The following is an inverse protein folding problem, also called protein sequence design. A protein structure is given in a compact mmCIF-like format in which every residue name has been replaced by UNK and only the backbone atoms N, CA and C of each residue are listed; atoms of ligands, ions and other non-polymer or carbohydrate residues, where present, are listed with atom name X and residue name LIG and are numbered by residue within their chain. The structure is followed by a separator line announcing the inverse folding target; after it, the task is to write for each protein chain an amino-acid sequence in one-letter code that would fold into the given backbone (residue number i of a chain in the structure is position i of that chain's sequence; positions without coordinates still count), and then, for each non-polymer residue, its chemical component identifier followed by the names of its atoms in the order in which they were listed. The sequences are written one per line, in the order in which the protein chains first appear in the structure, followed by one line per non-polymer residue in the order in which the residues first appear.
data_IF_654204382858
#
_entry.id   IF_654204382858
#
_cell.length_a   1.000
_cell.length_b   1.000
_cell.length_c   1.000
_cell.angle_alpha   90.00
_cell.angle_beta   90.00
_cell.angle_gamma   90.00
#
_symmetry.space_group_name_H-M   'P 1'
#
loop_
_entity.id
_entity.type
_entity.pdbx_description
1 polymer ?
#
# COMPACT_ATOMS: atom_id res chain seq x y z
N UNK A 1 23.88 -5.12 -39.28
CA UNK A 1 22.20 -4.07 -38.88
C UNK A 1 22.11 -4.87 -37.71
N UNK A 2 21.30 -4.15 -36.58
CA UNK A 2 20.70 -4.49 -35.87
C UNK A 2 21.10 -5.06 -34.69
N UNK A 3 21.62 -3.77 -33.38
CA UNK A 3 21.76 -3.99 -31.96
C UNK A 3 20.43 -3.11 -31.74
N UNK A 4 19.89 -4.32 -30.78
CA UNK A 4 19.13 -3.01 -29.56
C UNK A 4 18.23 -2.21 -29.31
N UNK A 5 16.88 -2.18 -29.04
CA UNK A 5 16.28 -1.31 -28.91
C UNK A 5 15.86 -2.06 -27.31
N UNK A 6 16.23 -1.33 -26.53
CA UNK A 6 16.32 -1.25 -25.14
C UNK A 6 16.63 -0.16 -24.76
N UNK A 7 15.18 0.55 -24.40
CA UNK A 7 15.37 2.05 -23.22
C UNK A 7 13.90 2.27 -23.70
N UNK A 8 13.06 1.30 -22.69
CA UNK A 8 11.63 2.65 -22.47
C UNK A 8 11.07 1.38 -21.25
N UNK A 9 11.02 2.30 -20.39
CA UNK A 9 9.76 1.83 -18.87
C UNK A 9 10.71 2.47 -17.73
N UNK A 10 11.32 4.25 -17.71
CA UNK A 10 11.07 4.30 -16.59
C UNK A 10 10.90 5.89 -16.84
N UNK A 11 9.73 6.09 -15.91
CA UNK A 11 9.27 7.46 -15.04
C UNK A 11 7.39 7.56 -16.08
N UNK A 12 6.73 6.41 -15.43
CA UNK A 12 5.61 6.72 -14.27
C UNK A 12 5.68 7.53 -13.32
N UNK A 13 6.12 9.24 -13.16
CA UNK A 13 5.91 9.47 -12.14
C UNK A 13 4.13 9.99 -12.28
N UNK A 14 3.86 9.17 -11.00
CA UNK A 14 2.31 9.15 -10.46
C UNK A 14 2.17 10.74 -10.46
N UNK A 15 1.88 11.32 -11.44
CA UNK A 15 0.75 12.67 -11.14
C UNK A 15 0.10 12.42 -10.53
N UNK A 16 -0.43 12.52 -9.18
CA UNK A 16 -0.64 12.63 -7.89
C UNK A 16 -0.94 14.17 -7.73
N UNK A 17 -1.68 15.00 -8.56
CA UNK A 17 -2.08 16.42 -8.74
C UNK A 17 -3.15 16.11 -7.38
N UNK A 18 -2.55 16.58 -6.12
CA UNK A 18 -3.11 16.95 -4.86
C UNK A 18 -3.22 18.23 -4.82
N UNK A 19 -4.86 18.49 -5.67
CA UNK A 19 -5.18 19.45 -5.41
C UNK A 19 -5.87 19.84 -3.72
N UNK A 20 -5.28 19.77 -3.09
CA UNK A 20 -5.28 20.06 -1.89
C UNK A 20 -4.68 21.70 -1.36
N UNK A 21 -5.04 22.97 -1.64
CA UNK A 21 -4.99 23.94 -1.52
C UNK A 21 -6.15 23.92 -0.62
N UNK A 22 -5.67 24.36 0.85
CA UNK A 22 -6.86 24.82 2.26
C UNK A 22 -7.76 26.00 1.62
N UNK A 23 -8.69 25.99 2.16
CA UNK A 23 -9.51 26.76 1.57
C UNK A 23 -9.49 28.85 2.41
N UNK A 24 -8.72 28.90 1.05
CA UNK A 24 -8.50 30.27 1.48
C UNK A 24 -9.10 31.37 1.98
N UNK A 25 -9.48 31.60 2.79
CA UNK A 25 -10.80 32.80 3.28
C UNK A 25 -10.13 33.74 3.37
N UNK A 26 -8.80 34.19 3.36
CA UNK A 26 -8.11 35.31 2.84
C UNK A 26 -8.21 35.97 1.35
N UNK A 27 -8.59 35.56 0.58
CA UNK A 27 -7.98 36.22 -0.73
C UNK A 27 -9.46 36.83 -0.92
N UNK A 28 -10.25 37.67 -0.43
CA UNK A 28 -11.41 38.78 -0.76
C UNK A 28 -10.22 40.02 -1.32
N UNK A 29 -11.19 40.38 -2.63
CA UNK A 29 -10.75 41.94 -3.13
C UNK A 29 -10.69 43.32 -2.32
N UNK A 30 -9.27 43.76 -1.86
CA UNK A 30 -9.88 44.94 -0.96
C UNK A 30 -11.29 45.86 -1.33
N UNK A 31 -12.18 45.70 -0.36
CA UNK A 31 -13.41 46.56 -0.02
C UNK A 31 -13.29 48.32 -0.73
N UNK A 32 -13.72 48.57 -1.48
CA UNK A 32 -13.46 50.31 -1.40
C UNK A 32 -13.45 51.12 -0.09
N UNK A 33 -12.77 52.07 0.72
CA UNK A 33 -12.54 52.25 1.84
C UNK A 33 -14.07 53.68 1.51
N UNK A 34 -14.79 53.55 2.49
CA UNK A 34 -15.27 55.05 2.16
C UNK A 34 -15.43 55.19 4.07
N UNK A 35 -15.01 56.98 4.33
CA UNK A 35 -15.27 57.29 4.99
C UNK A 35 -13.60 57.69 5.68
N UNK A 36 -13.07 58.42 5.11
CA UNK A 36 -12.34 59.71 5.67
C UNK A 36 -12.45 59.74 7.45
N UNK A 37 -11.06 59.50 7.77
CA UNK A 37 -11.41 59.65 9.22
C UNK A 37 -10.93 61.10 9.77
N UNK A 38 -12.12 62.12 9.95
CA UNK A 38 -12.14 63.13 10.28
C UNK A 38 -10.95 63.28 11.95
N UNK A 39 -10.04 63.50 11.80
CA UNK A 39 -9.50 63.69 13.24
C UNK A 39 -10.32 64.55 13.88
N UNK A 40 -10.52 63.75 15.05
CA UNK A 40 -11.41 64.92 16.23
C UNK A 40 -10.30 65.64 16.44
N UNK A 41 -10.15 67.11 16.52
CA UNK A 41 -9.61 68.03 16.60
C UNK A 41 -9.60 67.96 18.44
N UNK A 42 -8.80 67.93 19.45
CA UNK A 42 -8.46 68.08 20.59
C UNK A 42 -8.93 69.25 20.87
N UNK A 43 -10.12 69.28 21.18
CA UNK A 43 -10.83 71.04 21.99
C UNK A 43 -10.14 70.34 24.05
N UNK A 44 -9.62 70.84 24.19
CA UNK A 44 -9.38 71.06 25.53
C UNK A 44 -10.59 71.01 26.18
N UNK A 45 -11.29 69.54 26.75
CA UNK A 45 -12.30 69.40 27.59
C UNK A 45 -11.56 69.48 29.01
N UNK A 46 -12.07 70.58 30.10
CA UNK A 46 -11.80 70.69 31.26
C UNK A 46 -11.76 69.44 32.36
N UNK A 47 -10.75 70.08 33.69
CA UNK A 47 -9.94 68.72 33.98
C UNK A 47 -10.55 67.30 34.46
N UNK A 48 -11.75 67.39 34.72
CA UNK A 48 -12.71 66.11 34.84
C UNK A 48 -12.89 64.98 33.92
N UNK A 49 -12.18 65.62 33.02
CA UNK A 49 -12.32 64.00 31.91
C UNK A 49 -10.85 63.14 31.95
N UNK A 50 -9.91 63.93 32.28
CA UNK A 50 -8.63 63.46 32.58
C UNK A 50 -8.34 62.06 33.72
N UNK A 51 -9.14 62.44 34.65
CA UNK A 51 -9.13 61.87 35.67
C UNK A 51 -10.01 60.47 35.69
N UNK A 52 -11.06 60.56 34.36
CA UNK A 52 -11.81 59.24 34.25
C UNK A 52 -10.80 58.38 33.45
N UNK A 53 -10.13 59.21 32.27
CA UNK A 53 -9.21 58.65 30.87
C UNK A 53 -7.89 57.99 32.18
N UNK A 54 -7.47 58.51 32.83
CA UNK A 54 -6.47 57.53 33.36
C UNK A 54 -7.30 56.22 34.18
N UNK A 55 -8.30 56.55 34.83
CA UNK A 55 -8.61 55.15 35.42
C UNK A 55 -9.07 54.25 34.01
N UNK A 56 -9.99 54.25 33.80
CA UNK A 56 -10.15 53.99 32.40
C UNK A 56 -8.13 53.01 31.55
N UNK A 57 -7.56 54.12 31.23
CA UNK A 57 -6.83 53.46 31.12
C UNK A 57 -5.99 52.18 32.25
N UNK A 58 -5.59 52.59 32.85
CA UNK A 58 -5.49 51.50 33.96
C UNK A 58 -6.53 50.58 33.79
N UNK A 59 -7.78 50.39 33.86
CA UNK A 59 -8.87 48.88 33.53
C UNK A 59 -8.17 48.43 32.49
N UNK A 60 -8.13 49.40 31.19
CA UNK A 60 -7.76 48.69 30.02
C UNK A 60 -6.21 47.70 29.63
N UNK A 61 -5.67 48.49 30.28
CA UNK A 61 -4.37 47.69 30.56
C UNK A 61 -4.55 46.46 31.58
N UNK A 62 -5.21 46.63 32.86
CA UNK A 62 -5.53 45.27 33.36
C UNK A 62 -5.90 43.95 32.30
N UNK A 63 -7.13 45.17 31.60
CA UNK A 63 -7.91 43.78 30.92
C UNK A 63 -6.88 43.15 29.56
N UNK A 64 -6.25 44.13 29.17
CA UNK A 64 -5.28 43.55 28.16
C UNK A 64 -4.47 42.76 29.10
N UNK A 65 -3.66 42.89 29.86
CA UNK A 65 -2.80 41.95 30.59
C UNK A 65 -3.29 40.77 31.28
N UNK A 66 -4.59 40.68 31.92
CA UNK A 66 -5.35 39.75 32.04
C UNK A 66 -5.74 38.59 30.44
N UNK A 67 -5.78 39.06 29.30
CA UNK A 67 -5.97 38.53 28.28
C UNK A 67 -4.66 37.72 27.40
N UNK A 68 -3.71 38.62 28.13
CA UNK A 68 -2.28 38.21 27.63
C UNK A 68 -1.43 36.68 28.35
N UNK A 69 -1.80 37.18 29.36
CA UNK A 69 -2.16 36.07 29.80
C UNK A 69 -2.60 34.51 29.70
N UNK A 70 -4.42 34.83 29.82
CA UNK A 70 -5.00 33.52 30.00
C UNK A 70 -4.32 33.18 27.99
N UNK A 71 -4.29 33.76 27.20
CA UNK A 71 -4.55 33.38 25.85
C UNK A 71 -2.80 32.16 25.86
N UNK A 72 -1.38 33.00 26.87
CA UNK A 72 -0.46 32.48 27.03
C UNK A 72 -0.44 30.86 27.48
N UNK A 73 -1.40 30.58 28.51
CA UNK A 73 -1.88 29.72 29.02
C UNK A 73 -2.29 28.67 27.95
N UNK A 74 -3.03 29.17 27.51
CA UNK A 74 -3.77 28.36 26.40
C UNK A 74 -2.96 28.18 25.21
N UNK A 75 -1.90 28.98 24.63
CA UNK A 75 -1.37 28.46 23.57
C UNK A 75 -0.31 27.44 24.15
N UNK A 76 0.32 27.12 25.48
CA UNK A 76 1.23 26.16 25.99
C UNK A 76 0.41 25.11 25.99
N UNK A 77 -1.03 24.96 26.50
CA UNK A 77 -1.69 23.82 26.33
C UNK A 77 -1.74 23.25 24.78
N UNK A 78 -2.24 24.36 24.16
CA UNK A 78 -2.53 23.79 22.52
C UNK A 78 -1.27 23.42 21.73
N UNK A 79 -0.08 23.58 22.62
CA UNK A 79 1.76 23.05 22.05
C UNK A 79 1.53 21.82 22.00
N UNK A 80 1.32 21.96 24.02
CA UNK A 80 1.75 20.28 24.76
C UNK A 80 0.74 18.79 23.70
N UNK A 81 -0.59 19.65 23.68
CA UNK A 81 -1.41 18.86 22.79
C UNK A 81 -0.98 18.25 21.61
N UNK A 82 -0.45 19.40 20.33
CA UNK A 82 0.20 19.10 19.35
C UNK A 82 1.32 18.13 19.50
N UNK A 83 2.14 18.50 20.18
CA UNK A 83 3.58 18.17 20.68
C UNK A 83 3.29 16.10 21.00
N UNK A 84 1.95 16.00 22.12
CA UNK A 84 1.78 15.15 22.41
C UNK A 84 1.31 14.01 21.06
N UNK A 85 0.08 14.94 20.25
CA UNK A 85 -0.68 14.09 18.89
C UNK A 85 0.56 13.57 17.95
N UNK A 86 1.61 14.72 17.58
CA UNK A 86 2.79 14.25 16.72
C UNK A 86 3.39 13.37 17.45
N UNK A 87 4.02 12.71 18.43
CA UNK A 87 4.57 11.60 18.93
C UNK A 87 3.70 10.39 19.06
N UNK A 88 2.43 10.65 19.22
CA UNK A 88 1.59 9.38 18.94
C UNK A 88 1.79 8.68 17.59
N UNK A 89 0.84 9.94 16.54
CA UNK A 89 1.15 9.57 15.31
C UNK A 89 2.53 8.88 14.89
N UNK A 90 4.08 9.57 15.13
CA UNK A 90 4.77 8.66 15.05
C UNK A 90 4.60 7.41 15.55
N UNK A 91 5.07 6.89 16.64
CA UNK A 91 4.54 5.93 17.43
C UNK A 91 3.77 4.86 16.14
N UNK A 92 2.51 5.17 15.87
CA UNK A 92 1.76 4.50 15.17
C UNK A 92 2.14 4.34 14.20
N UNK A 93 2.89 5.28 13.15
CA UNK A 93 3.39 5.03 12.15
C UNK A 93 4.63 4.47 12.25
N UNK A 94 5.18 3.98 13.14
CA UNK A 94 6.20 3.08 13.39
C UNK A 94 6.00 1.41 13.44
N UNK A 95 4.57 1.52 14.15
CA UNK A 95 4.38 -0.12 14.71
C UNK A 95 3.56 -0.46 13.35
N UNK A 96 2.92 0.66 12.14
CA UNK A 96 2.83 0.28 11.18
C UNK A 96 3.29 -0.52 10.41
N UNK A 97 4.58 0.58 9.86
CA UNK A 97 5.91 0.48 9.41
C UNK A 97 6.59 -1.07 9.12
N UNK A 98 6.47 -1.39 10.78
CA UNK A 98 6.60 -2.76 11.15
C UNK A 98 6.03 -3.86 11.09
N UNK A 99 4.55 -3.42 11.43
CA UNK A 99 3.83 -4.84 10.60
C UNK A 99 3.53 -5.27 9.36
N UNK A 100 3.95 -3.90 8.53
CA UNK A 100 4.07 -4.16 7.12
C UNK A 100 5.23 -5.00 6.57
N UNK A 101 6.57 -4.35 7.10
CA UNK A 101 7.59 -4.69 6.71
C UNK A 101 7.23 -6.72 7.08
N UNK A 102 6.53 -6.78 8.07
CA UNK A 102 6.90 -8.48 9.00
C UNK A 102 5.53 -9.10 7.64
N UNK A 103 4.63 -8.59 7.58
CA UNK A 103 3.83 -9.07 6.17
C UNK A 103 4.50 -9.70 5.03
N UNK A 104 5.31 -8.79 4.72
CA UNK A 104 6.01 -8.26 3.67
C UNK A 104 7.29 -9.76 3.78
N UNK A 105 7.95 -9.93 4.76
CA UNK A 105 8.61 -10.95 4.54
C UNK A 105 7.56 -12.65 5.14
N UNK A 106 6.59 -12.76 5.75
CA UNK A 106 6.05 -13.64 5.78
C UNK A 106 5.44 -13.76 4.20
N UNK A 107 5.00 -12.89 3.36
CA UNK A 107 4.45 -13.51 2.32
C UNK A 107 5.60 -13.44 1.36
N UNK A 108 7.04 -13.11 1.23
CA UNK A 108 8.14 -14.00 0.63
C UNK A 108 8.70 -15.21 1.21
N UNK A 109 8.44 -15.38 2.12
CA UNK A 109 8.43 -16.60 2.87
C UNK A 109 7.81 -17.63 2.17
N UNK A 110 6.22 -18.15 2.36
CA UNK A 110 5.44 -18.35 1.97
C UNK A 110 5.41 -18.76 0.44
N UNK A 111 5.87 -17.32 -0.44
CA UNK A 111 5.61 -17.59 -1.59
C UNK A 111 7.23 -18.64 -1.64
N UNK A 112 8.37 -18.59 -1.32
CA UNK A 112 9.59 -18.98 -1.78
C UNK A 112 8.63 -20.75 -1.66
N UNK A 113 8.73 -20.89 -0.21
CA UNK A 113 8.28 -22.26 -0.20
C UNK A 113 7.49 -22.92 -0.89
N UNK A 114 6.18 -22.18 -1.34
CA UNK A 114 5.46 -22.84 -2.62
C UNK A 114 6.28 -22.79 -3.62
N UNK A 115 7.28 -21.93 -3.96
CA UNK A 115 8.30 -21.95 -5.17
C UNK A 115 9.15 -23.54 -5.17
N UNK A 116 9.58 -23.86 -3.99
CA UNK A 116 10.70 -24.79 -3.63
C UNK A 116 9.54 -26.30 -3.81
N UNK A 117 8.67 -26.18 -3.10
CA UNK A 117 7.23 -27.43 -3.14
C UNK A 117 7.37 -27.67 -4.87
N UNK A 118 7.00 -26.88 -5.45
CA UNK A 118 6.67 -26.85 -6.91
C UNK A 118 7.66 -27.21 -7.51
N UNK A 119 8.68 -26.65 -7.20
CA UNK A 119 10.30 -27.85 -8.10
C UNK A 119 10.75 -28.85 -7.68
N UNK A 120 10.08 -29.16 -6.09
CA UNK A 120 10.13 -30.50 -5.88
C UNK A 120 9.04 -31.75 -6.64
N UNK A 121 7.90 -31.08 -6.84
CA UNK A 121 6.79 -31.95 -7.50
C UNK A 121 7.13 -32.13 -8.92
N UNK A 122 7.93 -31.12 -9.62
CA UNK A 122 8.49 -31.21 -10.90
C UNK A 122 9.30 -32.32 -11.47
N UNK A 123 10.51 -31.83 -10.16
CA UNK A 123 11.64 -33.02 -10.14
C UNK A 123 10.80 -34.61 -9.84
N UNK A 124 10.22 -34.82 -9.45
CA UNK A 124 9.40 -36.20 -9.04
C UNK A 124 8.79 -36.63 -10.04
N UNK A 125 7.79 -35.59 -10.57
CA UNK A 125 7.39 -35.84 -11.66
C UNK A 125 7.96 -36.29 -13.33
N UNK A 126 9.39 -35.69 -13.15
CA UNK A 126 9.93 -35.55 -14.45
C UNK A 126 11.22 -37.38 -14.25
N UNK A 127 10.99 -37.55 -12.96
CA UNK A 127 11.82 -38.70 -12.26
C UNK A 127 11.10 -39.74 -12.99
N UNK A 128 9.75 -39.56 -12.58
CA UNK A 128 8.58 -40.58 -12.75
C UNK A 128 8.47 -41.02 -14.55
N UNK A 129 8.31 -40.28 -15.05
CA UNK A 129 8.29 -40.00 -16.40
C UNK A 129 10.34 -40.46 -17.28
N UNK A 130 10.49 -40.56 -16.71
CA UNK A 130 12.18 -40.95 -16.85
C UNK A 130 12.15 -42.41 -16.78
N UNK A 131 11.40 -43.12 -15.74
CA UNK A 131 11.61 -44.40 -15.30
C UNK A 131 10.39 -44.96 -16.28
N UNK A 132 9.15 -44.16 -16.37
CA UNK A 132 8.33 -44.78 -17.45
C UNK A 132 8.95 -45.05 -18.92
N UNK A 133 9.72 -44.18 -19.04
CA UNK A 133 10.68 -44.31 -20.88
C UNK A 133 11.61 -45.16 -20.75
N UNK A 134 11.86 -45.30 -19.25
CA UNK A 134 13.13 -46.70 -19.37
C UNK A 134 12.25 -48.05 -19.31
N UNK A 135 11.17 -48.06 -19.14
CA UNK A 135 10.66 -49.20 -18.91
C UNK A 135 9.65 -49.91 -19.85
N UNK A 136 9.16 -48.64 -20.94
CA UNK A 136 8.99 -49.27 -22.23
C UNK A 136 10.23 -49.48 -23.12
N UNK A 137 11.25 -49.02 -23.00
CA UNK A 137 12.63 -49.35 -23.74
C UNK A 137 12.39 -50.98 -23.56
N UNK A 138 12.65 -51.17 -21.65
CA UNK A 138 12.94 -52.24 -21.38
C UNK A 138 11.81 -53.52 -21.95
N UNK A 139 10.76 -52.90 -22.71
CA UNK A 139 9.60 -53.86 -23.06
C UNK A 139 9.40 -53.59 -24.83
N UNK A 140 10.07 -53.18 -25.23
CA UNK A 140 10.28 -52.71 -26.50
C UNK A 140 9.52 -51.79 -27.26
N UNK A 141 8.95 -51.06 -26.42
CA UNK A 141 7.92 -50.22 -27.07
C UNK A 141 8.63 -48.73 -27.26
N UNK A 142 8.42 -48.04 -27.96
CA UNK A 142 8.98 -46.96 -27.77
C UNK A 142 8.19 -45.97 -27.39
N UNK A 143 8.60 -44.74 -26.78
CA UNK A 143 8.22 -43.74 -26.01
C UNK A 143 7.99 -42.63 -27.06
N UNK A 144 6.79 -41.96 -26.78
CA UNK A 144 6.48 -40.81 -27.36
C UNK A 144 6.98 -39.67 -27.22
N UNK A 145 6.88 -38.91 -28.73
CA UNK A 145 7.63 -38.24 -28.91
C UNK A 145 7.08 -36.40 -27.90
N UNK A 146 8.46 -35.71 -28.00
CA UNK A 146 8.12 -34.70 -27.10
C UNK A 146 7.40 -34.15 -28.20
N UNK A 147 7.76 -33.71 -29.26
CA UNK A 147 6.37 -32.60 -29.87
C UNK A 147 5.37 -33.42 -29.85
N UNK A 148 4.65 -34.45 -30.26
CA UNK A 148 3.47 -35.33 -30.21
C UNK A 148 2.90 -34.65 -28.37
N UNK A 149 3.24 -34.90 -27.69
CA UNK A 149 3.02 -34.31 -26.13
C UNK A 149 2.47 -32.78 -25.78
N UNK A 150 3.25 -32.21 -26.78
CA UNK A 150 3.26 -30.50 -26.67
C UNK A 150 1.86 -30.48 -27.51
N UNK A 151 1.74 -31.30 -28.72
CA UNK A 151 0.20 -31.01 -29.37
C UNK A 151 -0.95 -31.64 -28.29
N UNK A 152 -0.64 -32.57 -28.14
CA UNK A 152 -1.81 -33.48 -27.33
C UNK A 152 -1.94 -32.27 -26.19
N UNK A 153 -1.08 -31.63 -25.26
CA UNK A 153 -1.44 -30.29 -24.27
C UNK A 153 -1.76 -29.66 -24.59
N UNK A 154 -1.84 -28.62 -26.00
CA UNK A 154 -2.66 -27.67 -26.61
C UNK A 154 -3.97 -28.39 -26.67
N UNK A 155 -4.62 -29.05 -26.89
CA UNK A 155 -5.64 -29.85 -27.37
C UNK A 155 -6.47 -30.50 -26.60
N UNK A 156 -6.11 -30.37 -25.40
CA UNK A 156 -6.98 -31.60 -24.35
C UNK A 156 -6.58 -30.83 -22.87
N UNK A 157 -5.69 -29.80 -22.80
CA UNK A 157 -4.99 -29.42 -21.08
C UNK A 157 -5.89 -27.42 -21.57
N UNK A 158 -6.86 -27.18 -20.53
CA UNK A 158 -7.45 -26.06 -20.70
C UNK A 158 -7.08 -25.14 -19.12
N UNK A 159 -6.82 -24.02 -19.61
CA UNK A 159 -6.65 -23.09 -18.54
C UNK A 159 -7.62 -22.44 -17.90
N UNK A 160 -8.16 -22.75 -16.63
CA UNK A 160 -8.79 -21.15 -16.05
C UNK A 160 -8.36 -20.57 -15.31
N UNK A 161 -8.37 -19.55 -15.61
CA UNK A 161 -7.72 -18.29 -14.55
C UNK A 161 -8.84 -17.73 -13.57
N UNK A 162 -8.86 -18.03 -12.37
CA UNK A 162 -9.82 -18.11 -11.27
C UNK A 162 -8.98 -16.31 -11.14
N UNK A 163 -9.96 -14.80 -11.60
CA UNK A 163 -9.65 -13.48 -11.20
C UNK A 163 -9.19 -13.32 -10.11
N UNK A 164 -9.88 -14.09 -9.13
CA UNK A 164 -9.51 -13.73 -7.14
C UNK A 164 -8.19 -14.19 -6.89
N UNK A 165 -7.63 -15.20 -7.13
CA UNK A 165 -6.02 -15.61 -6.67
C UNK A 165 -5.25 -15.21 -8.04
N UNK A 166 -3.81 -14.43 -7.48
CA UNK A 166 -2.84 -14.19 -7.99
C UNK A 166 -1.85 -15.33 -8.16
N UNK A 167 -2.39 -16.39 -7.35
CA UNK A 167 -1.63 -17.77 -7.80
C UNK A 167 -2.08 -18.86 -8.49
N UNK A 168 -3.81 -18.83 -8.50
CA UNK A 168 -4.62 -19.53 -8.83
C UNK A 168 -4.56 -20.05 -9.99
N UNK A 169 -4.30 -20.15 -11.07
CA UNK A 169 -3.69 -20.65 -12.69
C UNK A 169 -4.01 -22.08 -12.60
N UNK A 170 -5.43 -22.64 -12.50
CA UNK A 170 -5.77 -24.21 -12.88
C UNK A 170 -5.73 -24.75 -14.06
N UNK A 171 -5.04 -25.80 -14.21
CA UNK A 171 -4.80 -26.78 -15.21
C UNK A 171 -5.68 -27.63 -14.87
N UNK A 172 -6.56 -28.43 -16.05
CA UNK A 172 -6.79 -29.52 -15.93
C UNK A 172 -7.16 -30.31 -17.35
N UNK A 173 -7.30 -31.24 -17.08
CA UNK A 173 -7.63 -31.95 -18.83
C UNK A 173 -9.34 -32.22 -18.85
N UNK A 174 -9.63 -31.58 -19.92
CA UNK A 174 -10.95 -31.99 -20.32
C UNK A 174 -11.21 -33.06 -20.66
N UNK A 175 -12.60 -33.32 -20.07
CA UNK A 175 -13.44 -34.75 -20.00
C UNK A 175 -13.70 -35.68 -21.35
N UNK A 176 -12.94 -34.70 -22.33
CA UNK A 176 -13.34 -35.78 -23.70
C UNK A 176 -11.56 -36.29 -24.32
N UNK A 177 -11.19 -35.88 -23.12
CA UNK A 177 -9.31 -36.63 -23.64
C UNK A 177 -9.18 -38.00 -23.17
N UNK A 178 -8.52 -38.87 -24.20
CA UNK A 178 -8.45 -40.43 -23.26
C UNK A 178 -7.35 -40.22 -22.04
N UNK A 179 -6.61 -39.43 -22.23
CA UNK A 179 -5.83 -39.78 -20.97
C UNK A 179 -6.42 -39.01 -19.44
N UNK A 180 -7.64 -38.63 -19.32
CA UNK A 180 -8.14 -37.97 -18.02
C UNK A 180 -8.06 -39.13 -17.21
N UNK A 181 -8.16 -40.36 -17.32
CA UNK A 181 -8.61 -41.93 -16.73
C UNK A 181 -6.82 -41.98 -16.31
N UNK A 182 -5.48 -41.50 -17.04
CA UNK A 182 -4.43 -42.03 -16.45
C UNK A 182 -3.42 -41.25 -15.79
N UNK A 183 -4.66 -39.90 -15.53
CA UNK A 183 -3.47 -38.76 -15.04
C UNK A 183 -3.55 -38.80 -13.41
N UNK A 184 -2.75 -39.12 -12.95
CA UNK A 184 -2.46 -39.19 -11.07
C UNK A 184 -3.14 -38.17 -10.46
N UNK A 185 -3.85 -38.29 -9.51
CA UNK A 185 -4.17 -37.54 -8.62
C UNK A 185 -2.65 -36.71 -7.89
N UNK A 186 -2.81 -35.29 -8.10
CA UNK A 186 -1.53 -34.49 -7.60
C UNK A 186 -1.62 -34.43 -6.21
N UNK A 187 -2.11 -34.64 -5.68
CA UNK A 187 -1.96 -34.88 -4.03
C UNK A 187 -2.31 -36.10 -3.35
N UNK A 188 -1.36 -37.07 -4.43
CA UNK A 188 -0.74 -38.58 -3.88
C UNK A 188 0.47 -38.05 -3.16
N UNK A 189 1.24 -37.47 -3.94
CA UNK A 189 2.70 -36.84 -3.42
C UNK A 189 2.64 -36.18 -2.20
N UNK A 190 1.57 -35.47 -1.56
CA UNK A 190 1.61 -34.97 -0.60
C UNK A 190 1.61 -35.77 0.67
N UNK A 191 0.11 -36.50 0.75
CA UNK A 191 0.23 -37.58 1.56
C UNK A 191 1.33 -38.30 1.87
N UNK A 192 2.24 -38.77 1.25
CA UNK A 192 3.13 -39.69 1.43
C UNK A 192 4.32 -38.73 2.42
N UNK A 193 4.31 -37.56 2.33
CA UNK A 193 5.36 -36.75 2.97
C UNK A 193 4.84 -36.39 3.81
N UNK A 194 3.42 -36.25 4.56
CA UNK A 194 2.61 -36.13 5.92
C UNK A 194 3.66 -37.27 6.32
N UNK A 195 2.98 -38.34 6.06
CA UNK A 195 3.39 -39.80 7.32
C UNK A 195 4.97 -39.89 7.85
N UNK A 196 5.53 -39.13 6.95
CA UNK A 196 6.94 -39.46 7.34
C UNK A 196 7.66 -38.47 8.27
N UNK A 197 6.82 -37.64 8.31
CA UNK A 197 7.13 -36.45 9.47
C UNK A 197 6.46 -36.56 11.16
N UNK A 198 5.40 -37.34 10.86
CA UNK A 198 4.89 -38.05 12.47
C UNK A 198 5.62 -39.15 12.40
#
# INVERSE_FOLDING_TARGET
MHKSCMSQLRRQSLRFSSSWMPPSYFNAPPAPSPFTQRVPQQQPASGFRRQYFEVALVIAVTCLTYFAVDNYIARIDAQEKSEKLIMESQRMQDLLTRQLSAARKKRELQILNERKNNQIRQMKLQLHIAMLRKQLLDNNVQPIRIQEVVHDYERYVRMENSISNVSGTSLWVTDDSPFKAHVPNVREYDSITENRKQ
#
